data_IF_905503352318
#
_entry.id   IF_905503352318
#
_cell.length_a   1.000
_cell.length_b   1.000
_cell.length_c   1.000
_cell.angle_alpha   90.00
_cell.angle_beta   90.00
_cell.angle_gamma   90.00
#
_symmetry.space_group_name_H-M   'P 1'
#
loop_
_entity.id
_entity.type
_entity.pdbx_description
1 polymer ?
#
# COMPACT_ATOMS: atom_id res chain seq x y z
N UNK A 1 11.76 18.12 -43.62
CA UNK A 1 12.58 17.53 -43.25
C UNK A 1 12.28 17.53 -41.62
N UNK A 2 10.96 16.77 -41.16
CA UNK A 2 9.93 17.03 -40.01
C UNK A 2 10.98 16.12 -39.29
N UNK A 3 11.61 17.00 -38.07
CA UNK A 3 11.96 16.84 -36.47
C UNK A 3 11.18 16.13 -35.50
N UNK A 4 11.33 14.20 -35.70
CA UNK A 4 10.64 13.64 -35.12
C UNK A 4 11.01 14.49 -33.21
N UNK A 5 10.34 15.48 -32.88
CA UNK A 5 10.38 15.22 -31.78
C UNK A 5 10.34 14.25 -30.81
N UNK A 6 11.14 13.22 -30.18
CA UNK A 6 11.18 12.24 -29.18
C UNK A 6 10.21 12.54 -28.30
N UNK A 7 8.76 11.64 -28.47
CA UNK A 7 8.12 11.87 -27.60
C UNK A 7 8.92 11.16 -26.12
N UNK A 8 8.69 11.38 -24.98
CA UNK A 8 9.41 11.29 -23.70
C UNK A 8 9.31 10.13 -23.31
N UNK A 9 10.30 9.26 -23.60
CA UNK A 9 10.62 8.00 -23.28
C UNK A 9 10.35 7.56 -22.03
N UNK A 10 9.50 7.63 -21.62
CA UNK A 10 9.32 7.45 -20.03
C UNK A 10 10.13 6.21 -19.51
N UNK A 11 11.19 6.33 -19.15
CA UNK A 11 11.95 5.58 -18.92
C UNK A 11 11.84 5.21 -17.12
N UNK A 12 10.89 3.90 -17.44
CA UNK A 12 10.12 3.51 -16.57
C UNK A 12 11.10 2.56 -15.22
N UNK A 13 11.64 3.32 -14.22
CA UNK A 13 12.32 2.96 -13.64
C UNK A 13 11.78 2.00 -12.55
N UNK A 14 12.84 0.60 -11.78
CA UNK A 14 12.32 -0.07 -10.49
C UNK A 14 11.64 0.56 -9.26
N UNK A 15 12.72 1.56 -9.36
CA UNK A 15 12.58 2.28 -8.42
C UNK A 15 10.97 2.74 -8.28
N UNK A 16 10.46 3.75 -9.22
CA UNK A 16 9.27 4.21 -9.86
C UNK A 16 8.06 2.91 -9.46
N UNK A 17 8.50 1.58 -9.64
CA UNK A 17 7.70 0.39 -9.24
C UNK A 17 7.41 0.59 -7.96
N UNK A 18 8.68 0.34 -7.49
CA UNK A 18 8.68 0.09 -5.95
C UNK A 18 7.87 1.40 -4.83
N UNK A 19 8.08 2.29 -5.51
CA UNK A 19 7.33 3.91 -4.86
C UNK A 19 6.34 3.31 -5.06
N UNK A 20 5.31 3.34 -6.48
CA UNK A 20 3.95 3.37 -6.63
C UNK A 20 3.09 2.08 -5.88
N UNK A 21 3.89 0.76 -5.86
CA UNK A 21 3.58 -0.21 -5.54
C UNK A 21 3.75 -0.44 -3.72
N UNK A 22 4.58 0.95 -3.10
CA UNK A 22 4.59 1.08 -1.23
C UNK A 22 3.50 2.16 -1.25
N UNK A 23 2.72 2.46 -1.92
CA UNK A 23 2.25 3.79 -2.24
C UNK A 23 0.51 3.09 -2.25
N UNK A 24 0.37 2.38 -3.22
CA UNK A 24 -0.70 1.38 -3.53
C UNK A 24 -1.37 0.78 -1.80
N UNK A 25 0.07 0.17 -1.84
CA UNK A 25 -0.19 -1.28 -0.33
C UNK A 25 -0.26 -0.81 1.24
N UNK A 26 0.09 0.36 1.44
CA UNK A 26 -0.16 1.76 2.58
C UNK A 26 -1.54 2.17 2.40
N UNK A 27 -2.04 2.89 1.07
CA UNK A 27 -3.10 3.52 0.75
C UNK A 27 -4.23 2.71 1.37
N UNK A 28 -4.06 1.49 0.49
CA UNK A 28 -5.20 0.45 0.40
C UNK A 28 -5.19 -0.76 1.70
N UNK A 29 -4.69 -0.50 2.88
CA UNK A 29 -4.32 -1.68 3.87
C UNK A 29 -5.27 -1.61 4.98
N UNK A 30 -6.18 -2.07 4.85
CA UNK A 30 -7.40 -2.06 5.63
C UNK A 30 -6.81 -2.47 7.34
N UNK A 31 -5.63 -2.82 7.57
CA UNK A 31 -4.98 -3.14 8.90
C UNK A 31 -4.15 -1.19 8.90
N UNK A 32 -3.76 -0.64 8.13
CA UNK A 32 -3.53 0.60 8.25
C UNK A 32 -4.33 1.63 8.68
N UNK A 33 -5.75 1.59 8.10
CA UNK A 33 -6.73 2.22 8.43
C UNK A 33 -7.47 2.25 10.19
N UNK A 34 -7.42 0.93 9.91
CA UNK A 34 -7.95 -0.01 11.37
C UNK A 34 -6.79 0.97 13.11
N UNK A 35 -5.67 0.69 12.45
CA UNK A 35 -3.96 1.29 12.88
C UNK A 35 -4.45 2.57 13.48
N UNK A 36 -5.06 3.71 12.46
CA UNK A 36 -5.34 4.79 12.72
C UNK A 36 -6.71 5.06 13.60
N UNK A 37 -7.59 4.13 12.85
CA UNK A 37 -9.03 4.19 13.82
C UNK A 37 -8.80 3.94 14.80
N UNK A 38 -7.66 2.97 15.42
CA UNK A 38 -7.65 2.70 17.02
C UNK A 38 -6.60 3.42 17.91
N UNK A 39 -6.04 4.52 17.11
CA UNK A 39 -4.93 5.83 17.52
C UNK A 39 -5.86 6.65 18.22
N UNK A 40 -6.63 6.75 17.16
CA UNK A 40 -7.85 8.17 16.89
C UNK A 40 -8.64 7.91 17.90
N UNK A 41 -9.19 6.53 18.58
CA UNK A 41 -9.79 6.35 19.81
C UNK A 41 -9.40 6.36 20.69
N UNK A 42 -7.91 5.91 20.74
CA UNK A 42 -6.48 6.49 21.87
C UNK A 42 -7.04 7.43 22.40
N UNK A 43 -6.69 8.28 21.16
CA UNK A 43 -6.73 9.85 21.86
C UNK A 43 -7.85 10.74 22.58
N UNK A 44 -9.21 10.03 22.07
CA UNK A 44 -9.88 10.32 22.45
C UNK A 44 -10.41 9.84 23.95
N UNK A 45 -10.04 8.40 24.02
CA UNK A 45 -10.11 8.48 25.54
C UNK A 45 -9.14 8.80 26.19
N UNK A 46 -7.26 9.15 25.79
CA UNK A 46 -7.46 10.34 26.81
C UNK A 46 -8.12 11.57 27.44
N UNK A 47 -8.93 11.69 26.29
CA UNK A 47 -9.70 13.30 26.81
C UNK A 47 -11.30 12.75 27.88
N UNK A 48 -11.02 11.53 28.27
CA UNK A 48 -11.98 11.14 29.23
C UNK A 48 -13.35 10.37 28.68
N UNK A 49 -13.48 10.53 27.16
CA UNK A 49 -14.68 9.50 26.87
C UNK A 49 -14.58 8.26 26.74
N UNK A 50 -15.44 6.62 27.65
CA UNK A 50 -14.91 5.96 27.42
C UNK A 50 -15.31 5.05 26.72
N UNK A 51 -14.82 5.11 25.37
CA UNK A 51 -15.33 4.33 24.25
C UNK A 51 -14.59 2.94 24.26
N UNK A 52 -15.68 1.71 24.31
CA UNK A 52 -15.42 0.50 24.25
C UNK A 52 -14.30 0.29 22.89
N UNK A 53 -12.83 -0.36 22.89
CA UNK A 53 -11.94 -0.47 22.04
C UNK A 53 -12.48 -1.70 20.92
N UNK A 54 -13.43 -2.58 21.95
CA UNK A 54 -13.34 -4.24 20.88
C UNK A 54 -14.31 -3.80 19.62
N UNK A 55 -15.25 -3.28 20.24
CA UNK A 55 -16.19 -2.62 18.81
C UNK A 55 -16.08 -2.19 17.44
N UNK A 56 -14.33 -2.40 17.11
CA UNK A 56 -13.53 -1.74 15.99
C UNK A 56 -12.89 -3.08 15.60
N UNK A 57 -12.17 -3.87 16.43
CA UNK A 57 -11.25 -5.14 16.16
C UNK A 57 -11.82 -5.81 15.79
N UNK A 58 -13.45 -6.57 16.24
CA UNK A 58 -14.32 -7.65 15.58
C UNK A 58 -14.73 -6.84 14.17
N UNK A 59 -14.58 -6.04 13.35
CA UNK A 59 -15.10 -5.72 12.04
C UNK A 59 -14.14 -6.49 11.01
N UNK A 60 -13.05 -6.77 11.28
CA UNK A 60 -12.23 -7.55 10.41
C UNK A 60 -11.71 -9.26 10.77
N UNK A 61 -12.08 -9.44 12.00
CA UNK A 61 -11.50 -10.91 12.83
C UNK A 61 -13.09 -12.13 11.99
N UNK A 62 -14.03 -11.71 11.51
CA UNK A 62 -15.25 -12.44 11.75
C UNK A 62 -15.65 -12.64 9.96
N UNK A 63 -15.71 -14.11 9.88
CA UNK A 63 -16.43 -14.24 8.52
C UNK A 63 -17.24 -13.18 7.77
N UNK A 64 -17.59 -12.23 8.26
CA UNK A 64 -18.23 -11.49 7.37
C UNK A 64 -17.56 -10.11 7.68
N UNK A 65 -16.31 -9.79 7.07
CA UNK A 65 -15.55 -8.77 6.74
C UNK A 65 -16.60 -8.21 5.87
N UNK A 66 -16.48 -6.99 6.08
CA UNK A 66 -17.43 -5.82 4.87
C UNK A 66 -16.77 -5.68 3.75
N UNK A 67 -17.23 -6.56 2.33
CA UNK A 67 -16.81 -6.26 1.33
C UNK A 67 -15.83 -4.92 0.90
N UNK A 68 -16.11 -3.94 1.54
CA UNK A 68 -15.16 -2.88 0.98
C UNK A 68 -13.61 -3.28 1.98
N UNK A 69 -13.66 -3.85 2.88
CA UNK A 69 -12.23 -4.15 3.68
C UNK A 69 -11.64 -5.48 3.00
N UNK A 70 -12.87 -6.18 1.88
CA UNK A 70 -12.06 -7.08 1.23
C UNK A 70 -11.48 -6.50 0.25
N UNK A 71 -12.31 -5.91 -0.60
CA UNK A 71 -11.54 -5.34 -1.58
C UNK A 71 -10.17 -4.11 -1.23
N UNK A 72 -10.24 -3.28 -0.56
CA UNK A 72 -8.62 -2.84 -0.07
C UNK A 72 -8.10 -3.76 0.54
N UNK A 73 -8.07 -5.18 1.09
CA UNK A 73 -7.08 -6.27 1.14
C UNK A 73 -6.96 -6.71 -0.07
N UNK A 74 -7.31 -7.26 -1.05
CA UNK A 74 -6.82 -7.06 -2.38
C UNK A 74 -6.20 -6.15 -3.02
N UNK A 75 -6.93 -4.80 -3.47
CA UNK A 75 -5.90 -3.77 -3.50
C UNK A 75 -3.98 -3.36 -2.96
N UNK A 76 -4.26 -3.75 -1.71
CA UNK A 76 -2.90 -3.80 -0.96
C UNK A 76 -2.25 -4.60 -1.55
N UNK A 77 -2.85 -6.22 -1.45
CA UNK A 77 -2.15 -6.90 -1.78
C UNK A 77 -1.63 -6.82 -3.50
N UNK A 78 -2.41 -5.83 -4.63
CA UNK A 78 -1.51 -5.82 -5.75
C UNK A 78 -0.29 -4.80 -5.62
N UNK A 79 -1.17 -3.72 -4.63
CA UNK A 79 0.29 -3.11 -4.62
C UNK A 79 1.42 -3.76 -3.86
N UNK A 80 1.63 -4.97 -2.87
CA UNK A 80 2.37 -5.78 -2.68
C UNK A 80 3.43 -6.61 -3.36
N UNK A 81 2.39 -6.98 -4.70
CA UNK A 81 3.10 -7.69 -5.77
C UNK A 81 3.96 -6.41 -6.46
N UNK A 82 3.18 -5.53 -6.78
CA UNK A 82 4.06 -4.57 -7.55
C UNK A 82 5.46 -3.89 -7.40
N UNK A 83 5.36 -3.98 -5.67
CA UNK A 83 7.19 -3.30 -4.84
C UNK A 83 7.87 -4.69 -5.36
N UNK A 84 7.21 -6.08 -5.16
CA UNK A 84 8.30 -7.42 -5.13
C UNK A 84 8.71 -7.44 -6.81
N UNK A 85 7.82 -7.22 -7.73
CA UNK A 85 8.61 -6.85 -8.89
C UNK A 85 9.43 -5.78 -9.18
N UNK A 86 8.91 -4.79 -9.19
CA UNK A 86 9.97 -3.73 -8.77
C UNK A 86 11.45 -4.09 -7.85
N UNK A 87 11.37 -4.47 -6.78
CA UNK A 87 12.70 -4.74 -6.39
C UNK A 87 13.25 -6.07 -6.98
N UNK A 88 12.87 -6.95 -7.31
CA UNK A 88 13.53 -7.92 -8.58
C UNK A 88 14.17 -7.50 -9.71
N UNK A 89 13.60 -6.54 -9.92
CA UNK A 89 14.01 -5.45 -11.23
C UNK A 89 15.39 -5.11 -10.76
N UNK A 90 15.28 -4.53 -9.58
CA UNK A 90 16.36 -3.91 -8.79
C UNK A 90 17.50 -4.62 -8.85
N UNK A 91 17.55 -5.73 -8.22
CA UNK A 91 18.13 -7.12 -7.86
C UNK A 91 19.04 -7.61 -9.35
N UNK A 92 18.09 -7.87 -10.00
CA UNK A 92 18.56 -8.29 -11.50
C UNK A 92 19.34 -7.06 -12.34
N UNK A 93 19.38 -5.68 -11.96
CA UNK A 93 19.81 -4.94 -13.05
C UNK A 93 21.54 -4.46 -12.00
N UNK A 94 21.31 -4.76 -10.49
CA UNK A 94 22.55 -4.94 -9.86
C UNK A 94 23.26 -6.06 -10.40
N UNK A 95 22.77 -7.41 -10.28
CA UNK A 95 23.77 -8.00 -10.65
C UNK A 95 24.24 -8.35 -12.12
N UNK A 96 23.40 -7.77 -12.90
CA UNK A 96 24.22 -7.88 -14.46
C UNK A 96 25.17 -6.45 -14.69
N UNK A 97 25.02 -5.50 -13.44
CA UNK A 97 26.30 -4.50 -13.49
C UNK A 97 27.53 -4.66 -12.95
N UNK A 98 27.62 -5.80 -12.14
CA UNK A 98 28.62 -6.58 -11.82
C UNK A 98 29.49 -7.68 -12.04
N UNK A 99 28.77 -7.85 -13.71
CA UNK A 99 29.41 -9.07 -14.31
C UNK A 99 30.37 -8.43 -15.67
#
# INVERSE_FOLDING_TARGET
MFKRDDAPKASFSFSTLVSVGLGIFLLASPGFYMSIGVLWFDIINLFNTHYDRQALGFSLSTHDMHPIFQVMGYVSGIGFLIVLIGLTGILVQHSRTRR
#
